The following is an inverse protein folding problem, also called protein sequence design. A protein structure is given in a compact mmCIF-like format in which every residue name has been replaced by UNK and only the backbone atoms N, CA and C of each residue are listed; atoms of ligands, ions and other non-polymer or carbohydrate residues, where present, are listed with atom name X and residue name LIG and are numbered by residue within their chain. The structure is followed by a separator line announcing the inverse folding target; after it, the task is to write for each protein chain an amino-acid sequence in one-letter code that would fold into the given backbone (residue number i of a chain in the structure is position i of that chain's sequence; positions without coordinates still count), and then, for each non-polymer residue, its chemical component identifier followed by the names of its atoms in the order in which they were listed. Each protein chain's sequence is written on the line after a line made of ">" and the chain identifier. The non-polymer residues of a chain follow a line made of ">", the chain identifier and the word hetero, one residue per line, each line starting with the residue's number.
data_IF_097517111309
#
_entry.id   IF_097517111309
#
_cell.length_a   1.000
_cell.length_b   1.000
_cell.length_c   1.000
_cell.angle_alpha   90.00
_cell.angle_beta   90.00
_cell.angle_gamma   90.00
#
_symmetry.space_group_name_H-M   'P 1'
#
loop_
_entity.id
_entity.type
_entity.pdbx_description
1 polymer ?
#
# COMPACT_ATOMS: atom_id res chain seq x y z
N UNK A 1 1.83 3.70 -25.49
CA UNK A 1 2.24 3.51 -23.88
C UNK A 1 2.36 2.70 -23.61
N UNK A 2 3.91 2.21 -22.76
CA UNK A 2 4.30 0.91 -21.98
C UNK A 2 3.23 1.42 -20.97
N UNK A 3 2.51 0.38 -19.58
CA UNK A 3 2.77 0.13 -18.65
C UNK A 3 3.00 1.54 -17.94
N UNK A 4 4.20 1.40 -17.66
CA UNK A 4 5.10 2.65 -17.05
C UNK A 4 5.19 3.63 -17.73
N UNK A 5 4.99 3.99 -19.03
CA UNK A 5 4.68 5.38 -19.72
C UNK A 5 3.34 5.88 -19.14
N UNK A 6 2.35 4.90 -19.14
CA UNK A 6 1.17 4.91 -18.79
C UNK A 6 0.69 6.09 -17.57
N UNK A 7 1.35 5.27 -16.53
CA UNK A 7 1.68 5.46 -15.05
C UNK A 7 2.22 6.89 -14.88
N UNK A 8 3.62 7.22 -15.49
CA UNK A 8 4.28 8.51 -15.63
C UNK A 8 3.84 9.45 -16.07
N UNK A 9 2.64 9.34 -16.85
CA UNK A 9 2.07 10.55 -17.52
C UNK A 9 0.64 11.04 -17.15
N UNK A 10 0.07 10.32 -16.36
CA UNK A 10 -1.34 10.30 -15.16
C UNK A 10 -0.26 11.08 -13.99
N UNK A 11 0.32 10.50 -13.76
CA UNK A 11 1.30 11.41 -12.63
C UNK A 11 1.43 12.49 -12.46
N UNK A 12 2.41 12.95 -13.65
CA UNK A 12 3.27 13.58 -14.01
C UNK A 12 2.16 15.00 -14.66
N UNK A 13 1.04 14.84 -15.62
CA UNK A 13 0.08 15.96 -16.00
C UNK A 13 -0.89 16.87 -15.05
N UNK A 14 -0.82 17.68 -14.84
CA UNK A 14 -1.61 18.48 -14.24
C UNK A 14 -3.13 18.94 -14.86
N UNK A 15 -3.38 18.80 -16.13
CA UNK A 15 -4.58 18.91 -16.69
C UNK A 15 -4.69 17.92 -17.84
N UNK A 16 -5.74 17.57 -18.57
CA UNK A 16 -5.74 16.55 -19.59
C UNK A 16 -6.87 16.92 -19.96
N UNK A 17 -6.18 16.74 -21.38
CA UNK A 17 -7.43 16.60 -22.89
C UNK A 17 -8.14 16.10 -22.39
N UNK A 18 -9.63 16.44 -23.82
CA UNK A 18 -10.50 15.62 -24.01
C UNK A 18 -10.15 14.12 -24.77
N UNK A 19 -8.28 13.94 -25.51
CA UNK A 19 -8.40 13.17 -25.83
C UNK A 19 -8.10 11.81 -25.00
N UNK A 20 -7.14 12.57 -23.77
CA UNK A 20 -6.03 12.05 -22.68
C UNK A 20 -6.90 11.40 -21.42
N UNK A 21 -8.18 12.35 -21.73
CA UNK A 21 -9.58 11.53 -20.80
C UNK A 21 -10.35 10.58 -21.49
N UNK A 22 -10.43 10.02 -22.89
CA UNK A 22 -10.63 9.18 -23.75
C UNK A 22 -9.85 7.71 -23.14
N UNK A 23 -8.32 8.34 -23.64
CA UNK A 23 -7.69 7.36 -23.46
C UNK A 23 -7.71 6.55 -21.88
N UNK A 24 -7.56 7.42 -21.09
CA UNK A 24 -7.75 6.73 -19.77
C UNK A 24 -9.16 5.66 -19.24
N UNK A 25 -10.03 6.27 -19.97
CA UNK A 25 -11.64 5.04 -20.07
C UNK A 25 -11.13 4.40 -20.96
N UNK A 26 -10.17 4.10 -21.59
CA UNK A 26 -9.98 3.02 -22.43
C UNK A 26 -8.93 1.76 -22.09
N UNK A 27 -7.91 2.39 -21.56
CA UNK A 27 -7.38 1.74 -20.52
C UNK A 27 -7.81 1.07 -19.28
N UNK A 28 -8.99 1.86 -18.51
CA UNK A 28 -10.05 1.20 -17.63
C UNK A 28 -10.47 0.42 -17.74
N UNK A 29 -11.19 0.65 -19.15
CA UNK A 29 -12.18 -0.89 -19.42
C UNK A 29 -11.73 -1.60 -20.17
N UNK A 30 -10.24 -2.03 -20.17
CA UNK A 30 -9.88 -3.02 -20.97
C UNK A 30 -9.67 -4.33 -20.06
N UNK A 31 -10.64 -5.12 -20.31
CA UNK A 31 -10.18 -6.41 -19.48
C UNK A 31 -9.05 -7.83 -20.10
N UNK A 32 -8.68 -7.09 -21.19
CA UNK A 32 -7.49 -7.77 -22.17
C UNK A 32 -6.41 -7.58 -21.44
N UNK A 33 -6.13 -6.65 -21.22
CA UNK A 33 -5.24 -5.68 -20.34
C UNK A 33 -5.46 -4.90 -19.37
N UNK A 34 -5.33 -5.25 -17.68
CA UNK A 34 -6.27 -4.68 -17.17
C UNK A 34 -4.53 -3.96 -16.65
N UNK A 35 -3.31 -4.70 -16.97
CA UNK A 35 -2.40 -3.78 -15.82
C UNK A 35 -2.24 -2.10 -16.76
N UNK A 36 -2.71 -1.92 -18.30
CA UNK A 36 -2.46 -0.28 -18.38
C UNK A 36 -3.52 0.64 -17.29
N UNK A 37 -4.91 -0.51 -17.49
CA UNK A 37 -5.78 0.40 -16.56
C UNK A 37 -5.34 0.93 -14.77
N UNK A 38 -4.86 0.08 -14.42
CA UNK A 38 -4.45 -0.43 -12.83
C UNK A 38 -3.21 0.41 -12.73
N UNK A 39 -2.28 0.74 -13.49
CA UNK A 39 -1.59 1.94 -13.74
C UNK A 39 -1.44 3.42 -13.95
N UNK A 40 -2.93 3.51 -14.76
CA UNK A 40 -3.48 4.54 -15.00
C UNK A 40 -4.13 5.13 -13.62
N UNK A 41 -4.54 4.08 -13.17
CA UNK A 41 -5.51 4.44 -11.54
C UNK A 41 -4.80 5.02 -10.73
N UNK A 42 -3.62 4.25 -10.44
CA UNK A 42 -2.40 4.75 -9.86
C UNK A 42 -1.34 5.79 -9.93
N UNK A 43 -0.97 5.84 -10.96
CA UNK A 43 -0.73 7.33 -11.59
C UNK A 43 -1.45 8.54 -11.81
N UNK A 44 -2.96 8.66 -11.55
CA UNK A 44 -3.75 9.52 -10.82
C UNK A 44 -3.72 9.87 -9.65
N UNK A 45 -3.78 8.58 -8.76
CA UNK A 45 -4.19 8.68 -7.74
C UNK A 45 -2.98 9.51 -6.93
N UNK A 46 -1.54 9.22 -7.47
CA UNK A 46 -0.44 9.90 -6.82
C UNK A 46 -0.28 11.07 -7.41
N UNK A 47 -0.77 11.51 -8.59
CA UNK A 47 -0.72 13.04 -9.40
C UNK A 47 -1.74 13.87 -8.14
N UNK A 48 -3.07 13.38 -7.64
CA UNK A 48 -3.82 13.85 -7.33
C UNK A 48 -3.32 14.51 -5.43
N UNK A 49 -2.41 13.10 -4.79
CA UNK A 49 -1.98 13.14 -3.61
C UNK A 49 -0.21 14.21 -3.65
N UNK A 50 -0.12 14.44 -4.72
CA UNK A 50 1.65 15.21 -4.91
C UNK A 50 1.13 16.28 -5.06
N UNK A 51 0.35 16.83 -5.62
CA UNK A 51 -0.08 18.39 -6.69
C UNK A 51 -1.46 18.88 -5.67
N UNK A 52 -1.56 20.32 -6.00
CA UNK A 52 -2.44 20.99 -5.91
C UNK A 52 -3.75 20.61 -6.70
N UNK A 53 -4.79 20.70 -5.36
CA UNK A 53 -6.26 20.56 -5.53
C UNK A 53 -6.41 20.38 -7.13
N UNK A 54 -7.52 19.68 -7.83
CA UNK A 54 -7.99 19.55 -8.70
C UNK A 54 -9.02 18.87 -8.91
N UNK A 55 -10.01 19.72 -9.26
CA UNK A 55 -11.86 18.75 -9.53
C UNK A 55 -11.98 17.97 -10.66
N UNK A 56 -11.19 18.38 -11.60
CA UNK A 56 -10.92 17.63 -12.86
C UNK A 56 -10.44 16.66 -12.58
N UNK A 57 -9.26 16.67 -12.31
CA UNK A 57 -8.68 15.18 -11.92
C UNK A 57 -9.23 13.97 -11.24
N UNK A 58 -9.76 14.54 -10.19
CA UNK A 58 -10.45 13.47 -8.97
C UNK A 58 -12.00 13.34 -9.84
N UNK A 59 -12.57 14.52 -10.74
CA UNK A 59 -14.08 13.76 -11.33
C UNK A 59 -13.49 12.98 -12.44
N UNK A 60 -12.28 12.75 -13.05
CA UNK A 60 -12.00 11.64 -14.24
C UNK A 60 -11.71 10.51 -12.82
N UNK A 61 -11.03 10.25 -12.12
CA UNK A 61 -10.79 9.38 -10.99
C UNK A 61 -12.55 8.74 -10.70
N UNK A 62 -13.51 9.12 -10.27
CA UNK A 62 -14.64 8.75 -9.84
C UNK A 62 -15.66 8.42 -10.66
N UNK A 63 -15.21 8.97 -12.33
CA UNK A 63 -16.42 8.81 -13.47
C UNK A 63 -15.60 7.60 -14.37
N UNK A 64 -14.71 7.10 -13.88
CA UNK A 64 -13.80 5.80 -14.60
C UNK A 64 -13.99 4.16 -13.54
N UNK A 65 -15.44 4.45 -12.88
CA UNK A 65 -15.99 3.33 -12.05
C UNK A 65 -16.85 2.93 -12.74
N UNK A 66 -17.68 3.43 -13.67
CA UNK A 66 -18.47 2.75 -14.70
C UNK A 66 -17.44 1.61 -15.43
N UNK A 67 -17.97 0.00 -15.55
CA UNK A 67 -17.17 -0.31 -16.56
C UNK A 67 -15.47 -1.05 -16.03
N UNK A 68 -15.39 -0.72 -15.10
CA UNK A 68 -14.15 -1.24 -14.66
C UNK A 68 -13.83 -2.19 -13.83
N UNK A 69 -12.84 -3.22 -13.89
CA UNK A 69 -12.41 -4.32 -13.22
C UNK A 69 -12.20 -4.45 -11.74
N UNK A 70 -12.59 -4.83 -11.28
CA UNK A 70 -13.18 -5.42 -9.57
C UNK A 70 -11.69 -4.82 -9.30
N UNK A 71 -10.69 -5.08 -9.42
CA UNK A 71 -9.11 -4.97 -9.19
C UNK A 71 -9.04 -3.14 -9.14
N UNK A 72 -9.63 -2.74 -10.24
CA UNK A 72 -9.35 -1.27 -10.67
C UNK A 72 -10.34 -0.40 -9.81
N UNK A 73 -11.58 -1.11 -9.46
CA UNK A 73 -12.62 -0.30 -8.67
C UNK A 73 -12.02 -0.13 -7.07
N UNK A 74 -11.79 -1.44 -6.61
CA UNK A 74 -10.76 -1.47 -5.38
C UNK A 74 -9.51 -0.76 -5.26
N UNK A 75 -8.75 -0.05 -6.49
CA UNK A 75 -7.79 0.34 -6.17
C UNK A 75 -8.37 2.33 -6.27
N UNK A 76 -9.68 2.67 -7.18
CA UNK A 76 -10.44 3.74 -7.16
C UNK A 76 -10.83 4.22 -5.91
N UNK A 77 -11.50 3.11 -4.94
CA UNK A 77 -12.09 3.09 -3.84
C UNK A 77 -10.83 3.96 -2.93
N UNK A 78 -9.88 3.30 -2.72
CA UNK A 78 -8.45 3.44 -2.04
C UNK A 78 -7.94 4.72 -2.45
N UNK A 79 -7.78 5.14 -3.50
CA UNK A 79 -7.32 6.73 -4.19
C UNK A 79 -8.17 7.42 -3.28
N UNK A 80 -9.27 7.16 -3.62
CA UNK A 80 -10.70 8.07 -3.61
C UNK A 80 -10.27 8.44 -2.01
N UNK A 81 -10.58 7.81 -0.81
CA UNK A 81 -10.31 7.56 0.47
C UNK A 81 -9.10 8.68 0.61
N UNK A 82 -8.03 7.83 0.47
CA UNK A 82 -6.44 8.48 0.32
C UNK A 82 -6.54 10.60 -0.25
N UNK A 83 -7.08 10.72 -1.51
CA UNK A 83 -7.68 12.02 -1.54
C UNK A 83 -8.77 12.30 -0.60
N UNK A 84 -9.80 12.01 -0.28
CA UNK A 84 -10.72 12.58 1.08
C UNK A 84 -10.32 12.99 1.75
N UNK A 85 -8.61 12.59 2.40
CA UNK A 85 -8.00 12.79 3.71
C UNK A 85 -6.97 13.98 3.48
N UNK A 86 -6.74 14.21 2.28
CA UNK A 86 -5.37 15.32 1.64
C UNK A 86 -6.13 16.21 1.63
N UNK A 87 -7.72 16.02 0.99
CA UNK A 87 -8.05 17.39 -0.01
C UNK A 87 -9.47 17.73 0.43
N UNK A 88 -9.81 17.16 2.36
CA UNK A 88 -10.82 17.55 3.21
C UNK A 88 -11.40 18.82 3.29
N UNK A 89 -10.56 20.17 3.31
CA UNK A 89 -11.13 21.16 3.32
C UNK A 89 -11.84 21.72 1.77
N UNK A 90 -11.31 21.44 0.51
CA UNK A 90 -11.59 21.62 -0.49
C UNK A 90 -12.92 20.85 -1.02
N UNK A 91 -13.30 19.32 -0.47
CA UNK A 91 -14.37 18.59 -0.95
C UNK A 91 -14.93 18.96 0.05
N UNK A 92 -14.97 19.68 1.46
CA UNK A 92 -16.62 19.86 2.64
C UNK A 92 -17.13 21.21 1.50
N UNK A 93 -16.58 21.89 0.63
CA UNK A 93 -17.02 22.94 0.11
C UNK A 93 -17.78 22.30 -1.13
N UNK A 94 -17.93 22.02 -1.62
CA UNK A 94 -18.20 21.22 -2.72
C UNK A 94 -19.53 19.42 -2.60
N UNK A 95 -20.44 20.74 -2.44
CA UNK A 95 -21.87 19.95 -2.70
C UNK A 95 -22.09 18.99 -3.87
N UNK A 96 -22.02 19.32 -4.75
CA UNK A 96 -21.98 18.30 -5.83
C UNK A 96 -21.38 17.29 -5.78
N UNK A 97 -19.76 17.62 -6.12
CA UNK A 97 -18.26 16.58 -5.47
C UNK A 97 -18.64 15.98 -4.48
N UNK A 98 -19.61 16.39 -3.54
CA UNK A 98 -19.77 15.43 -2.04
C UNK A 98 -20.46 14.30 -2.92
N UNK A 99 -21.77 14.40 -3.66
CA UNK A 99 -22.48 13.41 -3.66
C UNK A 99 -22.32 12.80 -4.65
N UNK A 100 -21.47 12.57 -5.82
CA UNK A 100 -20.68 12.15 -6.48
C UNK A 100 -19.36 10.51 -5.37
N UNK A 101 -19.27 11.85 -4.73
CA UNK A 101 -17.70 10.68 -4.48
C UNK A 101 -18.65 9.85 -3.48
N UNK A 102 -19.77 10.18 -2.30
CA UNK A 102 -20.90 9.14 -1.93
C UNK A 102 -21.89 8.24 -2.74
N UNK A 103 -21.95 8.36 -4.01
CA UNK A 103 -22.11 7.23 -4.65
C UNK A 103 -21.46 6.29 -4.83
N UNK A 104 -19.87 6.16 -5.21
CA UNK A 104 -19.11 5.40 -5.39
C UNK A 104 -19.07 4.61 -3.61
N UNK A 105 -18.69 5.52 -2.68
CA UNK A 105 -18.70 4.86 -1.64
C UNK A 105 -19.79 4.29 -1.28
N UNK A 106 -20.93 4.78 -1.14
CA UNK A 106 -21.87 3.52 -0.74
C UNK A 106 -22.32 2.54 -1.81
N UNK A 107 -22.05 2.40 -3.20
CA UNK A 107 -21.78 1.19 -3.62
C UNK A 107 -21.21 0.10 -3.18
N UNK A 108 -20.22 0.17 -2.44
CA UNK A 108 -19.36 -0.85 -1.67
C UNK A 108 -18.98 -0.24 -0.69
N UNK A 109 -20.16 -0.76 0.72
CA UNK A 109 -19.95 0.36 1.71
C UNK A 109 -18.64 -0.78 2.26
N UNK A 110 -18.64 -1.92 2.90
CA UNK A 110 -17.74 -2.76 3.07
C UNK A 110 -16.33 -2.65 2.60
N UNK A 111 -16.24 -2.34 1.53
CA UNK A 111 -15.05 -2.33 0.69
C UNK A 111 -14.66 -0.46 1.44
N UNK A 112 -15.07 0.19 1.53
CA UNK A 112 -14.78 1.88 2.09
C UNK A 112 -14.36 1.39 3.16
N UNK A 113 -15.54 0.91 4.04
CA UNK A 113 -14.64 0.40 5.47
C UNK A 113 -13.50 -0.42 5.57
N UNK A 114 -13.37 -1.12 5.23
CA UNK A 114 -12.37 -2.14 5.07
C UNK A 114 -11.11 -1.45 4.62
N UNK A 115 -10.82 -0.38 3.23
CA UNK A 115 -9.98 0.73 2.86
C UNK A 115 -9.79 1.03 3.90
N UNK A 116 -10.81 1.85 4.47
CA UNK A 116 -10.63 3.21 5.85
C UNK A 116 -9.56 2.32 6.95
N UNK A 117 -10.22 1.32 7.09
CA UNK A 117 -9.53 0.65 8.36
C UNK A 117 -8.02 0.38 7.81
N UNK A 118 -8.16 -0.36 7.34
CA UNK A 118 -6.50 -0.17 6.69
C UNK A 118 -5.65 0.99 6.23
N UNK A 119 -6.55 2.25 6.02
CA UNK A 119 -5.44 3.17 5.48
C UNK A 119 -5.36 3.33 7.60
N UNK A 120 -5.82 3.14 8.25
CA UNK A 120 -5.79 3.39 10.02
C UNK A 120 -4.92 2.79 10.37
N UNK A 121 -4.92 1.65 9.99
CA UNK A 121 -3.54 0.56 10.14
C UNK A 121 -2.27 0.76 9.95
N UNK A 122 -2.07 2.06 9.16
CA UNK A 122 -0.88 2.20 8.51
C UNK A 122 0.15 3.17 9.26
N UNK A 123 -0.77 3.72 10.53
CA UNK A 123 -0.62 4.29 12.03
C UNK A 123 0.52 3.64 12.86
N UNK A 124 0.04 2.52 12.63
CA UNK A 124 0.79 1.07 13.24
C UNK A 124 2.28 0.74 12.88
N UNK A 125 2.06 1.03 11.58
CA UNK A 125 3.44 0.87 11.05
C UNK A 125 4.68 1.86 11.87
N UNK A 126 4.07 3.28 11.51
CA UNK A 126 5.28 4.09 12.46
C UNK A 126 5.49 4.00 13.66
N UNK A 127 4.47 3.00 14.20
CA UNK A 127 4.58 2.84 15.64
C UNK A 127 5.36 1.72 16.04
N UNK A 128 5.77 0.92 15.23
CA UNK A 128 6.62 -0.40 15.39
C UNK A 128 7.90 -0.03 14.88
N UNK A 129 8.13 0.97 14.15
CA UNK A 129 9.51 1.90 13.66
C UNK A 129 10.10 2.19 14.65
N UNK A 130 9.23 2.99 15.74
CA UNK A 130 9.40 3.57 16.89
C UNK A 130 9.92 2.83 17.60
N UNK A 131 9.09 2.02 18.28
CA UNK A 131 9.30 0.66 18.88
C UNK A 131 10.69 0.01 18.45
N UNK A 132 10.62 -0.57 17.44
CA UNK A 132 12.06 -0.89 17.17
C UNK A 132 13.37 -0.14 17.55
N UNK A 133 13.58 1.11 16.81
CA UNK A 133 14.24 1.81 17.15
C UNK A 133 14.77 2.25 18.83
N UNK A 134 13.60 2.26 20.14
CA UNK A 134 13.50 2.10 21.03
C UNK A 134 14.20 1.12 21.63
N UNK A 135 13.69 -0.38 21.32
CA UNK A 135 14.46 -1.33 21.79
C UNK A 135 15.67 -1.91 21.59
N UNK A 136 16.55 -1.52 20.27
CA UNK A 136 17.68 -1.18 19.32
C UNK A 136 18.16 -0.48 20.82
N UNK A 137 18.02 0.61 20.85
CA UNK A 137 18.78 1.92 21.79
C UNK A 137 19.04 0.80 23.65
N UNK A 138 17.75 0.13 23.77
CA UNK A 138 17.91 -0.21 25.09
C UNK A 138 18.90 -1.49 25.09
N UNK A 139 18.76 -2.27 23.79
CA UNK A 139 19.71 -3.57 23.86
C UNK A 139 21.13 -3.04 23.33
N UNK A 140 21.22 -1.97 22.38
CA UNK A 140 22.60 -1.76 22.12
C UNK A 140 23.72 -1.79 23.25
N UNK A 141 23.56 -1.49 24.40
CA UNK A 141 24.69 -1.78 25.14
C UNK A 141 24.99 -3.07 25.91
N UNK A 142 23.94 -3.82 26.07
CA UNK A 142 24.14 -5.39 26.17
C UNK A 142 24.39 -6.14 25.17
N UNK A 143 24.67 -5.53 23.69
CA UNK A 143 24.91 -6.91 22.59
C UNK A 143 26.36 -7.17 23.08
N UNK A 144 27.35 -6.85 23.60
CA UNK A 144 28.52 -7.68 23.44
C UNK A 144 28.45 -8.29 24.54
N UNK A 145 27.40 -8.61 25.58
CA UNK A 145 26.72 -9.71 26.56
C UNK A 145 25.72 -10.11 26.38
N UNK A 146 25.26 -10.72 25.02
CA UNK A 146 24.18 -11.39 24.85
C UNK A 146 23.48 -12.40 25.55
N UNK A 147 24.35 -13.05 26.58
CA UNK A 147 24.21 -14.17 27.56
C UNK A 147 23.49 -13.77 29.04
N UNK A 148 23.65 -12.16 29.17
CA UNK A 148 23.01 -11.88 30.31
C UNK A 148 21.60 -12.21 30.64
N UNK A 149 21.07 -12.37 31.91
CA UNK A 149 19.35 -12.58 32.29
C UNK A 149 18.61 -10.94 31.49
N UNK A 150 19.45 -9.80 31.67
CA UNK A 150 19.12 -8.19 32.00
C UNK A 150 18.73 -8.79 29.79
N UNK A 151 19.44 -8.89 29.12
CA UNK A 151 19.03 -8.81 27.27
C UNK A 151 17.88 -9.83 27.31
N UNK A 152 17.77 -11.10 28.22
CA UNK A 152 16.08 -11.30 27.98
C UNK A 152 15.18 -11.31 28.67
N UNK A 153 15.56 -10.46 29.83
CA UNK A 153 14.25 -9.73 30.62
C UNK A 153 13.69 -8.38 29.53
N UNK A 154 14.45 -7.82 29.24
CA UNK A 154 13.90 -6.53 28.52
C UNK A 154 13.20 -7.16 27.16
N UNK A 155 13.98 -8.29 26.53
CA UNK A 155 12.99 -9.15 25.64
C UNK A 155 11.68 -9.47 25.61
N UNK A 156 11.72 -9.98 26.87
CA UNK A 156 10.33 -10.66 27.25
C UNK A 156 9.48 -9.21 27.57
N UNK A 157 10.05 -8.05 28.76
CA UNK A 157 9.04 -7.08 29.14
C UNK A 157 8.63 -6.45 27.93
N UNK A 158 8.87 -6.39 26.88
CA UNK A 158 8.24 -5.69 25.69
C UNK A 158 7.84 -7.10 24.44
N UNK A 159 8.06 -8.06 24.75
CA UNK A 159 7.19 -8.62 23.81
C UNK A 159 5.50 -8.66 23.73
N UNK A 160 4.74 -8.34 24.79
CA UNK A 160 3.71 -8.26 24.76
C UNK A 160 2.88 -6.96 23.95
N UNK A 161 3.59 -5.80 24.26
CA UNK A 161 3.58 -4.54 23.31
C UNK A 161 3.83 -4.56 21.74
N UNK A 162 4.82 -5.68 21.25
CA UNK A 162 5.61 -5.84 19.95
C UNK A 162 4.35 -6.64 19.43
N UNK A 163 4.01 -7.97 20.01
CA UNK A 163 2.66 -8.63 19.33
C UNK A 163 1.86 -7.94 19.20
N UNK A 164 0.91 -6.95 20.19
CA UNK A 164 -0.29 -5.95 19.82
C UNK A 164 0.05 -5.46 18.85
N UNK A 165 1.58 -4.25 18.14
CA UNK A 165 1.46 -3.56 17.41
C UNK A 165 1.64 -4.47 16.16
N UNK A 166 2.17 -5.68 16.14
CA UNK A 166 2.12 -6.64 14.85
C UNK A 166 1.41 -6.91 14.36
N UNK A 167 0.22 -7.19 15.38
CA UNK A 167 -1.00 -7.64 15.09
C UNK A 167 -1.98 -6.44 14.08
N UNK A 168 -1.56 -5.36 14.87
CA UNK A 168 -2.62 -4.30 14.20
C UNK A 168 -1.99 -3.44 13.18
N UNK A 169 -0.72 -3.44 12.83
CA UNK A 169 -0.19 -3.23 11.59
C UNK A 169 -0.42 -3.72 10.39
N UNK A 170 -0.48 -2.85 9.47
CA UNK A 170 -1.12 -3.16 7.99
C UNK A 170 0.11 -4.08 7.26
N UNK A 171 1.11 -3.70 7.02
CA UNK A 171 2.52 -4.30 6.66
C UNK A 171 3.43 -4.79 7.46
N UNK A 172 3.55 -5.82 7.71
CA UNK A 172 4.08 -6.82 8.44
C UNK A 172 5.79 -7.36 7.68
N UNK A 173 6.05 -6.83 6.43
CA UNK A 173 6.80 -6.91 5.90
C UNK A 173 7.33 -5.81 5.90
N UNK A 174 6.97 -4.54 6.11
CA UNK A 174 8.22 -3.09 6.10
C UNK A 174 9.26 -3.03 6.28
N UNK A 175 9.94 -3.46 7.43
CA UNK A 175 10.55 -3.21 7.78
C UNK A 175 11.51 -4.43 7.06
N UNK A 176 11.35 -5.59 6.34
CA UNK A 176 12.06 -6.54 6.20
C UNK A 176 12.02 -5.95 4.12
N UNK A 177 11.56 -5.19 3.87
CA UNK A 177 11.26 -4.57 2.41
C UNK A 177 11.90 -3.26 2.48
N UNK A 178 12.37 -2.86 3.81
CA UNK A 178 12.99 -1.32 3.72
C UNK A 178 14.50 -1.72 3.54
N UNK A 179 14.95 -2.55 4.24
CA UNK A 179 15.95 -3.32 3.66
C UNK A 179 16.38 -3.49 1.99
N UNK A 180 15.99 -3.52 1.06
CA UNK A 180 15.78 -4.17 -0.31
C UNK A 180 15.13 -3.19 -1.18
N UNK A 181 14.30 -2.03 -0.65
CA UNK A 181 14.13 -1.59 -1.34
C UNK A 181 14.92 -0.34 -2.86
N UNK A 182 16.26 -0.49 -2.69
CA UNK A 182 17.65 0.12 -2.72
C UNK A 182 17.85 -0.70 -3.81
N UNK A 183 17.36 -2.09 -4.35
CA UNK A 183 17.42 -2.69 -5.86
C UNK A 183 17.32 -1.40 -7.07
N UNK A 184 18.08 -1.64 -8.03
CA UNK A 184 17.64 -1.22 -9.06
C UNK A 184 16.14 -0.79 -9.56
N UNK A 185 15.40 -2.31 -9.95
CA UNK A 185 14.54 -2.17 -10.34
C UNK A 185 13.57 -0.70 -9.32
N UNK A 186 13.14 -0.40 -8.03
CA UNK A 186 12.80 0.42 -7.30
C UNK A 186 13.27 1.77 -7.48
N UNK A 187 14.43 1.78 -7.79
CA UNK A 187 15.43 3.12 -8.40
C UNK A 187 15.55 4.07 -9.33
N UNK A 188 14.98 3.08 -10.00
CA UNK A 188 14.80 3.79 -11.62
C UNK A 188 13.62 4.43 -12.22
N UNK A 189 12.63 3.09 -11.65
CA UNK A 189 11.21 3.81 -12.46
C UNK A 189 9.99 3.98 -10.90
N UNK A 190 9.75 5.24 -10.76
CA UNK A 190 8.53 5.22 -9.98
C UNK A 190 7.30 3.90 -10.00
N UNK A 191 7.38 4.15 -11.54
CA UNK A 191 6.20 3.17 -11.31
C UNK A 191 6.27 1.44 -11.14
N UNK A 192 7.83 0.89 -10.68
CA UNK A 192 8.08 -0.32 -10.30
C UNK A 192 7.17 -0.39 -8.98
N UNK A 193 7.15 0.52 -7.95
CA UNK A 193 6.39 0.49 -6.68
C UNK A 193 4.95 0.34 -6.89
N UNK A 194 3.92 0.37 -8.01
CA UNK A 194 2.75 0.34 -7.85
C UNK A 194 2.27 -0.78 -9.38
N UNK A 195 3.45 -1.36 -9.70
CA UNK A 195 3.29 -2.04 -10.41
C UNK A 195 2.06 -3.37 -10.40
N UNK A 196 1.30 -3.68 -11.04
CA UNK A 196 0.62 -4.99 -10.65
C UNK A 196 1.76 -6.66 -10.86
N UNK A 197 1.70 -7.39 -10.25
CA UNK A 197 2.35 -8.50 -10.41
C UNK A 197 1.98 -8.88 -11.96
N UNK A 198 2.92 -9.77 -11.85
CA UNK A 198 3.43 -10.58 -13.51
C UNK A 198 4.10 -11.59 -13.40
N UNK A 199 4.16 -12.92 -13.74
CA UNK A 199 4.66 -14.25 -13.67
C UNK A 199 6.33 -13.49 -14.31
N UNK A 200 6.32 -13.10 -15.30
CA UNK A 200 7.54 -11.96 -16.18
C UNK A 200 8.89 -12.01 -14.97
N UNK A 201 8.35 -11.18 -13.94
CA UNK A 201 9.24 -11.41 -13.24
C UNK A 201 10.05 -12.66 -12.20
N UNK A 202 9.87 -13.90 -12.21
CA UNK A 202 9.94 -15.03 -12.06
C UNK A 202 10.97 -15.77 -13.30
N UNK A 203 11.18 -14.59 -14.32
CA UNK A 203 12.26 -15.36 -15.02
C UNK A 203 13.49 -14.56 -14.56
N UNK A 204 13.77 -13.87 -13.41
CA UNK A 204 14.87 -13.54 -12.18
C UNK A 204 15.34 -14.62 -11.96
N UNK A 205 14.32 -15.61 -11.51
CA UNK A 205 14.46 -16.94 -10.71
C UNK A 205 14.73 -18.03 -11.37
N UNK A 206 16.17 -18.70 -10.67
CA UNK A 206 16.76 -19.97 -11.40
C UNK A 206 15.52 -20.62 -11.72
N UNK A 207 15.51 -21.82 -13.67
CA UNK A 207 14.33 -22.41 -13.66
C UNK A 207 13.69 -23.29 -12.62
N UNK A 208 14.81 -24.04 -12.35
CA UNK A 208 14.95 -24.93 -11.12
C UNK A 208 14.25 -24.63 -9.80
N UNK A 209 13.45 -23.87 -9.46
CA UNK A 209 13.22 -22.44 -8.33
C UNK A 209 12.05 -22.13 -8.21
N UNK A 210 11.28 -22.02 -9.68
CA UNK A 210 10.31 -20.90 -10.43
C UNK A 210 9.40 -21.55 -9.25
N UNK A 211 8.86 -23.22 -9.07
CA UNK A 211 7.98 -23.16 -8.88
C UNK A 211 7.64 -23.20 -7.27
N UNK A 212 8.72 -23.39 -6.68
CA UNK A 212 8.92 -23.52 -5.37
C UNK A 212 8.32 -22.32 -5.14
N UNK A 213 9.24 -21.01 -5.59
CA UNK A 213 8.75 -19.59 -5.30
C UNK A 213 7.73 -18.96 -5.55
N UNK A 214 7.24 -19.51 -7.11
CA UNK A 214 5.74 -18.87 -7.22
C UNK A 214 4.57 -19.86 -6.27
N UNK A 215 4.67 -21.03 -5.92
CA UNK A 215 3.86 -21.40 -4.82
C UNK A 215 4.36 -21.20 -3.54
N UNK A 216 5.49 -20.10 -2.99
CA UNK A 216 5.89 -19.42 -2.11
C UNK A 216 5.03 -18.03 -1.99
N UNK A 217 4.85 -17.35 -3.07
CA UNK A 217 4.26 -16.10 -3.46
C UNK A 217 2.68 -16.15 -3.47
N UNK A 218 2.29 -17.47 -3.57
CA UNK A 218 1.08 -17.86 -3.71
C UNK A 218 0.30 -17.66 -2.34
N UNK A 219 1.09 -18.16 -0.98
CA UNK A 219 0.88 -18.77 0.17
C UNK A 219 0.95 -17.33 1.33
N UNK A 220 1.90 -16.77 1.01
CA UNK A 220 2.49 -15.51 1.56
C UNK A 220 1.82 -14.74 1.36
N UNK A 221 1.19 -13.52 2.67
CA UNK A 221 0.13 -12.51 1.92
C UNK A 221 1.43 -11.63 1.83
N UNK A 222 2.03 -11.38 0.77
CA UNK A 222 2.85 -10.38 -0.04
C UNK A 222 1.65 -9.69 -1.34
N UNK A 223 2.44 -8.40 -0.96
CA UNK A 223 1.94 -7.38 -2.15
C UNK A 223 3.09 -7.27 -3.41
N UNK A 224 2.26 -6.66 -4.44
CA UNK A 224 3.49 -7.03 -5.41
C UNK A 224 4.77 -6.42 -5.24
N UNK A 225 4.94 -5.10 -4.73
CA UNK A 225 6.40 -4.91 -4.55
C UNK A 225 7.39 -5.54 -3.99
N UNK A 226 6.58 -6.81 -2.73
CA UNK A 226 7.45 -7.96 -2.20
C UNK A 226 7.71 -8.82 -3.05
N UNK A 227 6.95 -9.15 -3.81
CA UNK A 227 6.93 -10.24 -4.81
C UNK A 227 8.16 -9.62 -5.76
N UNK A 228 8.60 -8.73 -6.05
CA UNK A 228 8.86 -8.04 -7.18
C UNK A 228 10.59 -7.84 -6.36
N UNK A 229 10.57 -7.48 -4.94
CA UNK A 229 11.67 -7.53 -4.23
C UNK A 229 12.26 -8.91 -4.00
N UNK A 230 11.36 -9.59 -3.65
CA UNK A 230 11.96 -11.12 -3.68
C UNK A 230 12.72 -11.94 -4.98
N UNK A 231 11.96 -11.48 -5.76
CA UNK A 231 12.30 -12.26 -6.97
C UNK A 231 13.98 -11.43 -8.23
N UNK A 232 14.18 -9.59 -7.61
CA UNK A 232 14.82 -9.49 -7.97
C UNK A 232 16.13 -10.00 -6.93
N UNK A 233 15.77 -10.36 -5.42
CA UNK A 233 16.96 -10.72 -4.82
C UNK A 233 17.15 -11.37 -4.87
N UNK A 234 16.39 -12.71 -5.25
CA UNK A 234 16.23 -13.99 -4.96
C UNK A 234 17.97 -14.78 -5.43
N UNK A 235 18.63 -14.14 -6.26
CA UNK A 235 20.30 -14.78 -6.15
C UNK A 235 21.03 -14.19 -5.33
N UNK A 236 21.03 -13.41 -4.77
CA UNK A 236 21.70 -12.70 -3.58
C UNK A 236 21.16 -13.88 -2.43
N UNK A 237 20.17 -13.87 -2.39
CA UNK A 237 19.69 -14.59 -0.98
C UNK A 237 19.55 -15.71 -1.16
N UNK A 238 19.66 -16.62 -1.76
CA UNK A 238 18.71 -17.69 -2.51
C UNK A 238 18.96 -19.25 -1.12
N UNK A 239 20.28 -19.31 -0.51
CA UNK A 239 20.48 -20.31 0.48
C UNK A 239 19.89 -19.42 1.53
N UNK A 240 19.65 -18.23 1.89
CA UNK A 240 18.79 -17.61 3.42
C UNK A 240 17.31 -18.11 2.99
N UNK A 241 16.93 -17.79 1.73
CA UNK A 241 15.38 -18.09 1.58
C UNK A 241 14.90 -19.52 1.53
N UNK A 242 15.79 -20.04 1.05
CA UNK A 242 15.74 -21.98 1.20
C UNK A 242 15.71 -22.18 2.75
N UNK A 243 16.01 -21.86 3.62
CA UNK A 243 16.72 -21.93 4.64
C UNK A 243 15.37 -21.99 5.18
N UNK A 244 14.67 -20.52 5.45
CA UNK A 244 13.73 -19.94 6.33
C UNK A 244 12.51 -19.88 5.68
N UNK A 245 12.34 -19.94 4.46
CA UNK A 245 10.86 -20.06 3.80
C UNK A 245 10.59 -21.36 2.96
N UNK A 246 10.32 -22.33 3.89
CA UNK A 246 9.79 -23.44 3.25
C UNK A 246 8.00 -23.51 3.17
N UNK A 247 7.82 -24.16 1.86
CA UNK A 247 6.24 -24.34 1.61
C UNK A 247 5.44 -25.01 2.64
N UNK A 248 5.75 -25.82 3.95
CA UNK A 248 5.02 -26.71 4.44
C UNK A 248 5.48 -25.60 5.83
N UNK A 249 6.40 -24.96 6.62
CA UNK A 249 6.32 -23.66 6.88
C UNK A 249 5.34 -22.86 6.86
N UNK A 250 4.83 -22.27 6.11
CA UNK A 250 3.97 -21.58 5.65
C UNK A 250 2.29 -22.28 5.85
N UNK A 251 2.53 -23.37 5.17
CA UNK A 251 0.64 -24.09 5.52
C UNK A 251 0.51 -24.11 6.48
N UNK A 252 1.51 -24.52 7.70
CA UNK A 252 1.74 -24.46 9.26
C UNK A 252 0.90 -23.67 9.65
N UNK A 253 1.20 -22.47 9.24
CA UNK A 253 0.62 -21.22 9.98
C UNK A 253 -0.67 -20.53 9.71
N UNK A 254 -1.50 -21.24 8.74
CA UNK A 254 -3.20 -21.58 8.45
C UNK A 254 -3.44 -20.48 8.02
N UNK A 255 -2.62 -19.11 7.27
CA UNK A 255 -3.24 -18.08 6.35
C UNK A 255 -4.77 -18.20 6.01
N UNK A 256 -5.66 -17.86 6.55
CA UNK A 256 -7.37 -17.62 5.96
C UNK A 256 -7.30 -16.65 5.01
N UNK A 257 -6.97 -16.89 3.42
CA UNK A 257 -6.80 -15.28 2.45
C UNK A 257 -8.10 -15.38 1.73
N UNK A 258 -8.66 -14.26 2.01
CA UNK A 258 -9.94 -13.75 1.79
C UNK A 258 -9.16 -12.92 0.71
N UNK A 259 -9.56 -12.93 -1.09
CA UNK A 259 -8.73 -12.67 -1.65
C UNK A 259 -9.27 -10.80 -2.00
N UNK A 260 -10.47 -10.68 -1.95
CA UNK A 260 -10.69 -9.49 -1.75
C UNK A 260 -10.18 -8.66 -0.73
N UNK A 261 -9.58 -8.93 0.25
CA UNK A 261 -9.31 -8.09 1.48
C UNK A 261 -7.36 -8.05 1.18
N UNK A 262 -6.92 -8.99 0.49
CA UNK A 262 -5.04 -8.89 -0.09
C UNK A 262 -5.19 -8.00 -1.04
N UNK A 263 -6.20 -7.73 -2.35
CA UNK A 263 -5.72 -6.54 -2.90
C UNK A 263 -6.31 -5.21 -2.83
N UNK A 264 -7.17 -4.97 -1.89
CA UNK A 264 -6.96 -3.50 -1.14
C UNK A 264 -5.76 -3.52 -0.49
N UNK A 265 -5.72 -4.49 0.44
CA UNK A 265 -4.26 -3.97 1.95
C UNK A 265 -3.07 -4.01 0.60
N UNK A 266 -2.53 -4.94 0.05
CA UNK A 266 -1.39 -5.12 -0.94
C UNK A 266 -1.26 -3.21 -1.96
N UNK A 267 -2.44 -3.02 -2.40
CA UNK A 267 -2.30 -1.75 -3.24
C UNK A 267 -2.01 -0.36 -2.00
N UNK A 268 -2.67 -0.30 -0.84
CA UNK A 268 -2.70 0.38 0.44
C UNK A 268 -0.82 0.46 1.00
N UNK A 269 -0.55 -0.71 1.19
CA UNK A 269 0.85 -0.97 1.58
C UNK A 269 2.01 -0.29 0.25
N UNK A 270 1.91 -0.61 -0.89
CA UNK A 270 2.32 -0.01 -2.03
C UNK A 270 2.28 1.50 -1.87
N UNK A 271 1.06 1.93 -2.14
CA UNK A 271 1.04 3.51 -2.03
C UNK A 271 1.88 4.21 -0.43
N UNK A 272 1.91 3.54 0.35
CA UNK A 272 2.33 3.81 1.96
C UNK A 272 4.11 3.68 1.62
N UNK A 273 4.44 2.59 1.28
CA UNK A 273 5.97 2.45 1.06
C UNK A 273 6.55 3.66 0.24
N UNK A 274 5.34 3.78 -1.20
CA UNK A 274 5.93 4.38 -2.07
C UNK A 274 5.98 6.23 -1.34
N UNK A 275 5.86 6.42 -0.86
CA UNK A 275 5.33 8.07 -0.01
C UNK A 275 6.63 7.61 0.82
N UNK A 276 6.44 6.75 1.27
CA UNK A 276 7.52 6.65 2.74
C UNK A 276 8.96 6.39 2.62
N UNK A 277 9.60 5.68 0.95
CA UNK A 277 10.66 5.35 0.89
C UNK A 277 11.20 5.85 -0.40
N UNK A 278 10.09 5.73 -1.20
CA UNK A 278 10.33 5.99 -3.21
C UNK A 278 10.80 7.73 -2.91
N UNK A 279 11.16 8.61 -1.74
CA UNK A 279 11.86 9.58 -2.26
C UNK A 279 13.02 9.67 -1.39
N UNK A 280 13.63 8.57 -0.84
CA UNK A 280 14.70 8.11 -0.49
C UNK A 280 15.57 7.62 -1.78
N UNK A 281 14.26 7.05 -2.02
CA UNK A 281 14.93 5.60 -3.48
C UNK A 281 15.60 6.42 -4.54
N UNK A 282 14.64 7.58 -4.97
CA UNK A 282 14.32 8.12 -6.22
C UNK A 282 15.12 9.38 -6.04
N UNK A 283 16.16 9.76 -5.62
CA UNK A 283 16.57 10.88 -5.06
C UNK A 283 15.78 12.35 -5.45
N UNK A 284 14.74 12.32 -4.86
CA UNK A 284 13.80 13.26 -5.00
C UNK A 284 12.63 13.30 -5.79
N UNK A 285 12.83 12.47 -6.56
CA UNK A 285 11.79 12.73 -7.74
C UNK A 285 10.15 12.46 -7.40
N UNK A 286 9.98 12.31 -6.08
CA UNK A 286 8.60 12.14 -5.50
C UNK A 286 8.69 13.23 -4.31
N UNK A 287 7.73 14.08 -4.54
CA UNK A 287 7.19 15.16 -3.86
C UNK A 287 6.66 14.63 -1.87
N UNK A 288 7.37 15.33 -1.17
CA UNK A 288 7.05 14.24 -0.12
C UNK A 288 5.75 14.93 0.54
N UNK A 289 5.00 16.00 -0.22
CA UNK A 289 3.72 16.47 0.06
C UNK A 289 2.43 15.48 0.20
N UNK A 290 2.45 14.21 -0.43
CA UNK A 290 1.65 12.89 -0.97
C UNK A 290 2.33 11.92 0.73
N UNK A 291 3.21 11.85 1.18
CA UNK A 291 3.45 11.11 2.69
C UNK A 291 2.67 11.97 3.90
N UNK A 292 2.21 13.04 3.54
CA UNK A 292 0.99 13.38 4.61
C UNK A 292 0.09 13.03 4.66
N UNK A 293 -0.54 12.17 3.80
CA UNK A 293 -1.82 11.90 4.19
C UNK A 293 -1.66 10.64 5.13
N UNK A 294 -0.74 9.83 5.09
CA UNK A 294 -0.98 8.73 5.97
C UNK A 294 -0.31 9.24 7.60
N UNK A 295 0.14 10.64 7.78
CA UNK A 295 0.28 11.33 8.77
C UNK A 295 -1.28 11.75 9.37
N UNK A 296 -1.92 12.31 8.21
CA UNK A 296 -3.40 12.90 8.49
C UNK A 296 -4.23 11.37 8.98
N UNK A 297 -3.98 10.06 8.58
CA UNK A 297 -4.81 9.17 9.44
C UNK A 297 -4.76 9.20 11.16
N UNK A 298 -4.09 9.51 11.71
CA UNK A 298 -3.79 9.82 12.87
C UNK A 298 -5.79 10.41 13.11
N UNK A 299 -5.52 11.84 12.38
CA UNK A 299 -6.73 12.38 12.88
C UNK A 299 -8.00 12.09 11.66
N UNK A 300 -8.29 10.81 11.37
CA UNK A 300 -9.17 10.36 10.74
C UNK A 300 -10.79 10.67 11.72
N UNK A 301 -10.84 11.18 12.76
CA UNK A 301 -12.30 11.22 13.28
C UNK A 301 -12.52 12.64 13.02
N UNK A 302 -11.96 13.54 12.60
CA UNK A 302 -11.69 14.80 12.26
C UNK A 302 -12.24 15.10 11.02
N UNK A 303 -12.12 14.34 9.99
CA UNK A 303 -11.81 14.48 8.66
C UNK A 303 -13.73 13.87 8.38
N UNK A 304 -13.87 14.35 6.79
CA UNK A 304 -15.60 14.29 6.37
C UNK A 304 -15.46 12.87 6.15
N UNK A 305 -14.62 11.68 5.99
CA UNK A 305 -14.98 10.67 4.97
C UNK A 305 -15.05 9.66 6.21
N UNK A 306 -14.25 10.24 7.88
CA UNK A 306 -14.84 9.16 9.24
C UNK A 306 -15.95 9.04 9.24
N UNK A 307 -17.16 10.56 9.33
CA UNK A 307 -18.76 10.77 8.80
C UNK A 307 -19.62 9.41 7.57
N UNK A 308 -18.50 9.24 6.78
CA UNK A 308 -19.16 8.71 5.95
C UNK A 308 -19.32 7.57 5.65
N UNK A 309 -18.01 6.94 5.89
CA UNK A 309 -17.88 5.25 6.02
C UNK A 309 -18.06 4.74 7.10
N UNK A 310 -17.65 5.49 8.22
CA UNK A 310 -18.07 5.01 9.77
C UNK A 310 -19.21 5.25 10.44
N UNK A 311 -20.63 3.92 9.68
CA UNK A 311 -21.41 4.29 10.46
C UNK A 311 -21.79 3.08 11.43
N UNK A 312 -22.90 3.51 12.68
CA UNK A 312 -22.46 2.61 13.69
C UNK A 312 -21.71 1.97 14.65
N UNK A 313 -21.88 1.84 15.92
CA UNK A 313 -21.09 1.56 17.27
C UNK A 313 -20.17 0.63 16.47
N UNK A 314 -20.15 -0.44 16.13
CA UNK A 314 -19.05 -1.70 16.11
C UNK A 314 -17.90 -0.73 15.17
N UNK A 315 -18.50 0.02 14.02
CA UNK A 315 -17.29 0.30 12.96
C UNK A 315 -16.58 1.20 13.71
N UNK A 316 -17.07 2.26 15.10
CA UNK A 316 -16.43 3.89 15.43
C UNK A 316 -15.83 2.63 16.32
N UNK A 317 -16.16 1.69 17.05
CA UNK A 317 -15.13 0.68 18.08
C UNK A 317 -13.67 0.61 17.46
N UNK A 318 -13.94 -0.02 16.15
CA UNK A 318 -12.87 -1.09 15.47
C UNK A 318 -12.44 0.47 15.15
N UNK A 319 -12.49 1.20 14.46
CA UNK A 319 -11.29 2.50 14.14
C UNK A 319 -10.93 2.75 15.28
N UNK A 320 -11.42 3.02 16.63
CA UNK A 320 -11.10 4.00 17.42
C UNK A 320 -9.96 2.74 18.04
N UNK A 321 -10.36 2.08 18.15
CA UNK A 321 -8.79 0.70 18.59
C UNK A 321 -7.56 0.81 17.78
N UNK A 322 -7.48 0.87 16.67
CA UNK A 322 -6.56 0.81 15.30
C UNK A 322 -5.97 2.26 15.28
N UNK A 323 -6.65 3.87 16.15
CA UNK A 323 -6.22 5.32 16.28
C UNK A 323 -5.88 5.05 18.05
N UNK A 324 -5.95 4.65 18.71
CA UNK A 324 -5.77 4.47 19.89
C UNK A 324 -3.66 3.93 20.21
#
# INVERSE_FOLDING_TARGET
>A
MTNLEIFDYYRSHTTFSEDDVADFYVYTQDTSNTIDGLMAIAGLTINLLENSWSKDNLMLLITCCDGITPEGFERVVVGLLLVMIQHDTYIRRDRALLGEIQEVLTYAPELSFTALSNIARTTQIKRMEQFNAQLTKELMPLMNNRETNEFYDIIRSRQSEMEHIAKLQLDQNFLIFREFYSTPFFREQPANWLLPWTEDALLNIDEEDREEIDNLMQLWPMCDSDKYALCHMYKSFKSLIKSQLSVDSLREVGIDMQHKTIVTNGYIQQLYRFFRLGGIALNSHIKPTGAGVFDLAHNLRDLLIYRLVVVGTQAQQAINQLLA
#
